data_IF_311388372609
#
_entry.id   IF_311388372609
#
_cell.length_a   1.000
_cell.length_b   1.000
_cell.length_c   1.000
_cell.angle_alpha   90.00
_cell.angle_beta   90.00
_cell.angle_gamma   90.00
#
_symmetry.space_group_name_H-M   'P 1'
#
loop_
_entity.id
_entity.type
_entity.pdbx_description
1 polymer ?
#
# COMPACT_ATOMS: atom_id res chain seq x y z
N UNK A 1 14.82 -18.93 -2.35
CA UNK A 1 13.24 -18.53 -2.12
C UNK A 1 13.12 -17.36 -1.08
N UNK A 2 12.64 -16.56 -1.10
CA UNK A 2 12.23 -15.16 -0.29
C UNK A 2 11.88 -15.83 1.23
N UNK A 3 11.89 -16.02 2.19
CA UNK A 3 11.85 -16.25 3.88
C UNK A 3 9.94 -15.38 4.27
N UNK A 4 9.17 -15.93 4.53
CA UNK A 4 8.00 -15.62 4.86
C UNK A 4 8.58 -14.56 6.31
N UNK A 5 7.49 -13.80 6.75
CA UNK A 5 7.83 -12.69 7.74
C UNK A 5 7.95 -11.77 7.11
N UNK A 6 9.06 -11.56 6.41
CA UNK A 6 10.31 -10.69 6.17
C UNK A 6 9.54 -9.33 5.00
N UNK A 7 9.76 -7.99 5.17
CA UNK A 7 9.80 -6.75 4.35
C UNK A 7 9.77 -7.34 2.67
N UNK A 8 11.18 -8.24 2.28
CA UNK A 8 11.23 -8.73 0.94
C UNK A 8 9.94 -9.70 0.08
N UNK A 9 9.66 -10.51 1.48
CA UNK A 9 8.23 -11.10 1.13
C UNK A 9 6.88 -10.75 0.81
N UNK A 10 6.83 -9.54 1.62
CA UNK A 10 5.84 -8.73 1.71
C UNK A 10 5.47 -7.99 0.05
N UNK A 11 6.80 -7.02 -0.37
CA UNK A 11 6.89 -6.41 -1.50
C UNK A 11 6.65 -7.19 -2.57
N UNK A 12 7.77 -9.07 -2.51
CA UNK A 12 7.51 -10.09 -3.48
C UNK A 12 5.80 -10.11 -4.10
N UNK A 13 5.07 -10.11 -3.20
CA UNK A 13 3.74 -10.42 -2.90
C UNK A 13 2.91 -9.33 -3.51
N UNK A 14 3.63 -8.39 -3.05
CA UNK A 14 2.73 -6.92 -3.56
C UNK A 14 2.87 -6.91 -5.07
N UNK A 15 3.86 -6.72 -5.82
CA UNK A 15 4.79 -6.66 -7.16
C UNK A 15 3.78 -7.34 -8.10
N UNK A 16 3.44 -8.94 -7.81
CA UNK A 16 2.96 -10.02 -8.09
C UNK A 16 1.09 -9.45 -8.47
N UNK A 17 0.47 -8.76 -7.71
CA UNK A 17 -0.82 -8.06 -7.87
C UNK A 17 -1.10 -7.10 -8.51
N UNK A 18 0.36 -6.19 -8.88
CA UNK A 18 0.62 -5.51 -9.59
C UNK A 18 -0.51 -5.13 -11.37
N UNK A 19 -1.42 -4.80 -11.75
CA UNK A 19 -2.16 -4.86 -12.85
C UNK A 19 -3.85 -5.50 -12.32
N UNK A 20 -3.73 -6.04 -10.91
CA UNK A 20 -5.10 -6.10 -10.88
C UNK A 20 -6.20 -5.05 -10.56
N UNK A 21 -7.49 -5.47 -11.14
CA UNK A 21 -8.50 -4.62 -11.82
C UNK A 21 -9.45 -5.11 -10.65
N UNK A 22 -10.53 -4.20 -9.91
CA UNK A 22 -11.41 -4.33 -9.09
C UNK A 22 -12.66 -5.25 -10.33
N UNK A 23 -13.54 -5.61 -10.20
CA UNK A 23 -14.78 -5.52 -10.71
C UNK A 23 -15.11 -7.26 -10.41
N UNK A 24 -16.34 -7.59 -11.04
CA UNK A 24 -17.18 -6.65 -11.95
C UNK A 24 -18.06 -6.07 -11.91
N UNK A 25 -18.06 -5.67 -10.26
CA UNK A 25 -19.29 -4.67 -9.61
C UNK A 25 -17.99 -3.77 -8.81
N UNK A 26 -18.13 -2.26 -9.11
CA UNK A 26 -17.63 -1.07 -8.28
C UNK A 26 -17.45 -1.43 -6.74
N UNK A 27 -15.30 -1.64 -6.35
CA UNK A 27 -15.04 -1.87 -5.32
C UNK A 27 -14.85 -3.46 -4.68
N UNK A 28 -15.37 -4.33 -5.82
CA UNK A 28 -15.53 -5.70 -5.61
C UNK A 28 -14.32 -6.46 -6.18
N UNK A 29 -13.49 -7.33 -5.16
CA UNK A 29 -12.10 -7.58 -5.20
C UNK A 29 -12.29 -8.96 -4.70
N UNK A 30 -11.03 -9.80 -4.42
CA UNK A 30 -10.60 -10.98 -3.62
C UNK A 30 -10.21 -9.75 -2.09
N UNK A 31 -9.51 -8.84 -2.01
CA UNK A 31 -9.13 -8.57 -1.02
C UNK A 31 -10.53 -7.44 0.11
N UNK A 32 -11.04 -7.43 -0.36
CA UNK A 32 -12.66 -7.09 -0.31
C UNK A 32 -13.07 -8.15 0.80
N UNK A 33 -13.08 -9.59 -0.12
CA UNK A 33 -13.44 -10.55 0.58
C UNK A 33 -13.14 -11.09 1.79
N UNK A 34 -11.37 -11.06 1.76
CA UNK A 34 -10.96 -11.43 2.61
C UNK A 34 -11.13 -10.32 3.79
N UNK A 35 -10.67 -9.34 3.68
CA UNK A 35 -11.48 -8.31 4.82
C UNK A 35 -12.72 -8.65 5.57
N UNK A 36 -13.87 -9.16 4.83
CA UNK A 36 -15.06 -8.81 5.19
C UNK A 36 -16.03 -7.83 5.04
N UNK A 37 -14.81 -7.03 3.94
CA UNK A 37 -15.39 -5.32 3.60
C UNK A 37 -15.46 -5.40 1.86
N UNK A 38 -16.33 -6.07 1.10
CA UNK A 38 -16.05 -5.99 0.30
C UNK A 38 -17.24 -4.80 -0.50
N UNK A 39 -16.92 -4.50 -1.69
CA UNK A 39 -17.81 -3.33 -2.55
C UNK A 39 -17.46 -2.09 -1.61
N UNK A 40 -16.30 -2.39 -1.10
CA UNK A 40 -15.93 -0.58 -0.34
C UNK A 40 -14.44 -0.69 -0.80
N UNK A 41 -14.24 0.76 -0.69
CA UNK A 41 -12.78 1.38 -0.75
C UNK A 41 -11.65 0.39 -0.26
N UNK A 42 -11.12 -0.03 -0.78
CA UNK A 42 -10.36 -0.98 -0.64
C UNK A 42 -8.82 -1.25 -0.74
N UNK A 43 -8.12 0.11 -0.84
CA UNK A 43 -6.89 0.18 -0.49
C UNK A 43 -6.10 -0.38 0.80
N UNK A 44 -7.04 -0.60 2.19
CA UNK A 44 -6.27 -0.80 3.03
C UNK A 44 -6.52 -2.57 3.16
N UNK A 45 -8.03 -2.77 2.80
CA UNK A 45 -7.93 -4.43 2.44
C UNK A 45 -6.78 -4.87 1.47
N UNK A 46 -6.55 -4.33 0.72
CA UNK A 46 -5.06 -4.87 0.06
C UNK A 46 -3.88 -5.09 1.16
N UNK A 47 -3.37 -4.16 1.79
CA UNK A 47 -1.96 -3.98 2.44
C UNK A 47 -2.67 -5.06 3.34
N UNK A 48 -3.63 -5.36 3.86
CA UNK A 48 -4.09 -6.85 5.22
C UNK A 48 -3.78 -8.09 4.59
N UNK A 49 -4.40 -8.07 3.72
CA UNK A 49 -4.12 -8.96 2.25
C UNK A 49 -2.84 -9.61 2.42
N UNK A 50 -1.87 -8.48 1.45
CA UNK A 50 -0.80 -8.84 1.40
C UNK A 50 0.54 -9.33 2.36
N UNK A 51 0.46 -8.37 3.42
CA UNK A 51 1.12 -8.83 4.95
C UNK A 51 0.29 -10.12 5.50
N UNK A 52 -1.03 -10.34 5.47
CA UNK A 52 -1.44 -11.84 5.81
C UNK A 52 -0.63 -12.86 5.34
N UNK A 53 -0.68 -12.66 3.19
CA UNK A 53 0.14 -13.27 2.87
C UNK A 53 1.59 -14.02 3.04
N UNK A 54 2.24 -12.63 3.42
CA UNK A 54 3.86 -12.50 3.66
C UNK A 54 4.18 -13.24 5.30
N UNK A 55 2.57 -13.51 5.98
CA UNK A 55 3.09 -13.80 7.37
C UNK A 55 3.29 -12.98 8.29
N UNK A 56 2.99 -11.69 7.85
CA UNK A 56 3.45 -10.50 8.63
C UNK A 56 2.48 -10.07 9.27
N UNK A 57 2.00 -9.57 10.77
CA UNK A 57 1.29 -9.24 11.66
C UNK A 57 1.05 -7.62 11.57
N UNK A 58 -0.06 -6.97 11.20
CA UNK A 58 -0.33 -5.47 11.22
C UNK A 58 -1.98 -5.57 11.58
N UNK A 59 -2.34 -4.16 12.29
CA UNK A 59 -4.06 -3.55 12.49
C UNK A 59 -4.80 -3.70 11.25
N UNK A 60 -5.86 -4.45 11.33
CA UNK A 60 -6.89 -3.89 10.46
C UNK A 60 -6.83 -2.05 9.76
N UNK A 61 -6.28 -2.39 8.58
CA UNK A 61 -6.20 -1.10 7.92
C UNK A 61 -7.57 -0.39 7.33
N UNK A 62 -8.41 -1.53 6.92
CA UNK A 62 -9.62 -0.88 6.67
C UNK A 62 -9.96 0.40 6.68
N UNK A 63 -10.32 1.08 7.60
CA UNK A 63 -10.12 2.41 7.93
C UNK A 63 -8.56 2.56 8.07
N UNK A 64 -8.40 3.66 7.18
CA UNK A 64 -6.81 4.05 7.04
C UNK A 64 -6.50 4.95 8.01
N UNK A 65 -7.19 5.67 8.40
CA UNK A 65 -7.13 6.40 9.66
C UNK A 65 -7.16 6.05 11.04
N UNK A 66 -8.18 4.82 11.26
CA UNK A 66 -8.01 3.81 12.35
C UNK A 66 -6.64 2.88 12.20
N UNK A 67 -6.52 2.44 11.59
CA UNK A 67 -5.10 1.74 11.50
C UNK A 67 -3.93 2.76 11.65
N UNK A 68 -4.22 3.70 11.10
CA UNK A 68 -2.77 4.68 11.24
C UNK A 68 -2.77 4.92 13.07
N UNK A 69 -3.95 4.92 13.53
CA UNK A 69 -4.07 5.43 15.20
C UNK A 69 -3.84 4.18 15.88
N UNK A 70 -3.63 3.10 15.31
CA UNK A 70 -3.08 2.01 16.08
C UNK A 70 -1.87 1.69 16.04
N UNK A 71 -1.16 1.77 15.04
CA UNK A 71 -0.22 1.93 14.62
C UNK A 71 0.74 3.11 15.74
N UNK A 72 0.42 4.16 15.42
CA UNK A 72 0.48 5.29 16.91
C UNK A 72 0.85 4.64 18.07
N UNK A 73 -0.79 4.19 18.85
CA UNK A 73 -0.77 3.76 19.88
C UNK A 73 0.12 2.84 20.25
N UNK A 74 0.93 1.88 19.15
CA UNK A 74 1.71 0.36 19.34
C UNK A 74 3.62 1.31 19.18
N UNK A 75 3.66 2.86 19.05
CA UNK A 75 4.98 2.67 18.89
C UNK A 75 5.65 2.48 17.31
N UNK A 76 4.48 2.44 16.40
CA UNK A 76 5.15 1.71 15.04
C UNK A 76 4.49 2.69 14.36
N UNK A 77 4.56 3.62 14.81
CA UNK A 77 4.56 5.31 13.73
C UNK A 77 6.25 5.69 13.42
N UNK A 78 6.26 5.65 12.07
CA UNK A 78 7.79 6.38 12.09
C UNK A 78 7.91 7.51 10.74
N UNK A 79 8.74 8.29 10.98
CA UNK A 79 9.01 9.86 9.98
C UNK A 79 9.52 9.67 8.64
N UNK A 80 10.30 8.84 9.31
CA UNK A 80 11.98 8.31 8.05
C UNK A 80 10.96 6.77 6.95
N UNK A 81 10.95 6.61 6.11
CA UNK A 81 10.43 5.81 5.12
C UNK A 81 11.44 4.61 5.23
N UNK A 82 11.28 3.14 5.26
CA UNK A 82 11.79 2.01 4.79
C UNK A 82 10.97 0.85 3.43
N UNK A 83 12.06 0.32 2.96
CA UNK A 83 11.08 -0.16 1.76
C UNK A 83 10.06 -1.84 2.85
N UNK A 84 9.15 -1.69 2.64
CA UNK A 84 8.34 -2.69 3.01
C UNK A 84 7.28 -2.19 4.29
N UNK A 85 7.48 -0.53 4.72
CA UNK A 85 6.53 0.09 5.51
C UNK A 85 5.17 0.25 4.76
N UNK A 86 4.15 0.78 6.08
CA UNK A 86 2.96 0.75 5.26
C UNK A 86 3.39 2.48 5.34
N UNK A 87 3.04 3.44 4.10
CA UNK A 87 2.54 4.68 4.02
C UNK A 87 1.00 5.13 3.80
N UNK A 88 0.59 6.20 4.34
CA UNK A 88 -0.39 6.92 4.53
C UNK A 88 -0.11 8.38 3.53
N UNK A 89 -1.55 8.50 3.54
CA UNK A 89 -1.48 10.03 2.37
C UNK A 89 -2.92 10.27 2.94
N UNK A 90 -2.71 11.78 2.32
CA UNK A 90 -3.82 12.84 2.02
C UNK A 90 -3.89 13.20 1.18
N UNK A 91 -5.28 12.59 0.41
CA UNK A 91 -5.24 13.32 -1.08
C UNK A 91 -6.77 13.88 -0.39
N UNK A 92 -7.43 14.73 -0.81
CA UNK A 92 -6.41 15.89 -2.02
C UNK A 92 -4.80 16.56 -1.85
N UNK A 93 -5.04 16.35 -0.39
CA UNK A 93 -3.79 17.49 0.35
C UNK A 93 -4.13 18.74 0.45
N UNK A 94 -5.11 19.04 1.47
CA UNK A 94 -5.99 20.95 1.56
C UNK A 94 -5.37 21.09 2.26
N UNK A 95 -4.45 20.75 3.36
CA UNK A 95 -4.13 21.21 4.06
C UNK A 95 -3.95 20.64 5.60
N UNK A 96 -5.13 19.71 5.78
CA UNK A 96 -5.58 19.54 6.89
C UNK A 96 -5.65 18.29 6.58
N UNK A 97 -4.75 17.13 7.61
CA UNK A 97 -4.06 16.03 7.35
C UNK A 97 -4.81 15.23 8.00
N UNK A 98 -5.46 14.58 6.66
CA UNK A 98 -6.78 13.66 7.02
C UNK A 98 -6.65 12.51 5.49
N UNK A 99 -6.11 11.24 6.62
CA UNK A 99 -5.78 10.03 6.18
C UNK A 99 -6.79 9.58 5.11
N UNK A 100 -6.46 9.71 3.99
CA UNK A 100 -8.04 8.84 3.10
C UNK A 100 -6.98 7.28 2.38
N UNK A 101 -5.92 7.43 2.16
CA UNK A 101 -5.12 6.52 1.54
C UNK A 101 -4.05 5.98 2.01
N UNK A 102 -3.46 4.64 1.39
CA UNK A 102 -2.72 3.48 2.25
C UNK A 102 -1.96 2.65 1.09
N UNK A 103 -0.62 2.83 0.91
CA UNK A 103 -0.02 1.66 0.01
C UNK A 103 1.35 1.54 1.07
N UNK A 104 2.39 0.55 0.24
CA UNK A 104 3.07 -0.19 1.23
C UNK A 104 4.31 0.48 -0.07
N UNK A 105 5.20 0.51 1.15
CA UNK A 105 6.95 1.73 0.34
C UNK A 105 7.85 0.43 -0.17
N UNK A 106 8.07 0.65 -1.82
CA UNK A 106 8.70 -0.27 -2.36
C UNK A 106 10.44 0.14 -2.63
N UNK A 107 10.34 1.13 -2.66
CA UNK A 107 11.52 2.35 -2.85
C UNK A 107 12.06 3.27 -1.94
N UNK A 108 12.74 3.64 -1.57
CA UNK A 108 13.13 5.45 -0.92
C UNK A 108 14.11 5.98 -1.71
N UNK A 109 13.86 7.40 -2.43
CA UNK A 109 14.72 7.94 -3.06
C UNK A 109 15.06 8.95 -2.27
N UNK A 110 15.80 9.93 -2.73
CA UNK A 110 16.24 11.11 -2.35
C UNK A 110 14.86 12.38 -2.24
N UNK A 111 13.99 12.34 -3.17
CA UNK A 111 13.00 13.45 -3.58
C UNK A 111 11.08 12.65 -3.57
N UNK A 112 11.68 11.11 -3.90
CA UNK A 112 10.49 10.36 -4.18
C UNK A 112 10.48 8.83 -2.97
N UNK A 113 9.67 8.71 -3.11
CA UNK A 113 9.33 7.11 -2.96
C UNK A 113 8.14 6.24 -3.86
N UNK A 114 9.03 5.33 -3.93
CA UNK A 114 7.94 4.43 -4.85
C UNK A 114 6.98 3.36 -4.15
N UNK A 115 5.55 3.48 -4.40
CA UNK A 115 5.03 2.76 -3.54
C UNK A 115 4.05 1.42 -4.51
N UNK A 116 3.67 0.58 -3.79
CA UNK A 116 2.88 -0.26 -4.66
C UNK A 116 0.91 -0.38 -3.80
N UNK A 117 0.19 0.30 -4.84
CA UNK A 117 -1.08 0.99 -3.93
C UNK A 117 -2.46 -0.20 -4.66
N UNK A 118 -3.26 -0.51 -3.74
CA UNK A 118 -4.24 -0.65 -3.67
C UNK A 118 -5.85 0.48 -4.53
N UNK A 119 -5.98 0.11 -5.03
CA UNK A 119 -8.09 0.91 -4.92
C UNK A 119 -6.83 1.78 -5.92
N UNK A 120 -5.91 2.60 -6.94
CA UNK A 120 -5.52 3.52 -7.04
C UNK A 120 -5.67 3.35 -8.66
N UNK A 121 -5.44 4.85 -9.28
CA UNK A 121 -5.44 5.25 -10.62
C UNK A 121 -4.45 5.60 -11.50
N UNK A 122 -4.16 5.58 -12.49
CA UNK A 122 -3.04 6.23 -13.21
C UNK A 122 -2.88 7.76 -13.57
N UNK A 123 -2.38 8.37 -14.17
CA UNK A 123 -2.89 9.81 -14.61
C UNK A 123 -4.31 10.59 -14.73
N UNK A 124 -4.14 11.07 -14.38
CA UNK A 124 -5.88 11.81 -14.23
C UNK A 124 -7.09 11.33 -13.62
N UNK A 125 -6.40 10.10 -13.04
CA UNK A 125 -7.56 9.23 -12.45
C UNK A 125 -7.64 9.49 -10.64
N UNK A 126 -8.61 8.88 -9.95
CA UNK A 126 -8.60 9.36 -8.59
C UNK A 126 -7.52 8.35 -8.42
N UNK A 127 -6.67 9.10 -7.19
CA UNK A 127 -5.36 8.47 -6.55
C UNK A 127 -5.71 7.75 -5.10
N UNK A 128 -7.43 7.91 -4.78
CA UNK A 128 -7.45 6.70 -3.37
C UNK A 128 -8.79 6.29 -4.36
N UNK A 129 -9.29 5.49 -4.81
CA UNK A 129 -10.73 5.05 -5.39
C UNK A 129 -10.13 4.47 -7.01
N UNK A 130 -9.49 4.32 -7.27
CA UNK A 130 -9.34 4.31 -8.84
C UNK A 130 -9.53 3.06 -9.41
N UNK A 131 -9.43 2.09 -8.50
CA UNK A 131 -10.10 0.23 -9.10
C UNK A 131 -9.01 -0.19 -9.27
N UNK A 132 -7.66 -0.17 -9.22
CA UNK A 132 -6.80 -0.86 -9.96
C UNK A 132 -5.60 -1.34 -8.62
N UNK A 133 -4.49 -2.06 -8.49
CA UNK A 133 -3.22 -2.20 -8.03
C UNK A 133 -2.34 -1.41 -8.83
N UNK A 134 -1.31 -0.56 -8.58
CA UNK A 134 -0.62 0.09 -9.23
C UNK A 134 0.77 0.98 -8.41
N UNK A 135 2.29 0.43 -9.04
CA UNK A 135 3.36 0.72 -8.74
C UNK A 135 2.80 2.33 -8.97
N UNK A 136 3.23 3.27 -8.14
CA UNK A 136 3.57 4.87 -7.98
C UNK A 136 4.79 5.33 -7.51
N UNK A 137 4.80 6.43 -7.79
CA UNK A 137 5.74 7.56 -7.51
C UNK A 137 5.23 8.83 -6.19
N UNK A 138 5.72 8.65 -5.59
CA UNK A 138 4.77 9.49 -4.77
C UNK A 138 5.92 10.38 -4.15
N UNK A 139 6.07 11.84 -4.04
CA UNK A 139 6.97 13.17 -4.19
C UNK A 139 7.28 12.87 -2.56
N UNK A 140 8.76 14.04 -2.58
CA UNK A 140 8.98 13.58 -0.78
C UNK A 140 8.67 15.17 -0.63
N UNK A 141 8.95 15.87 0.30
CA UNK A 141 9.03 17.14 0.99
C UNK A 141 7.95 18.02 0.48
N UNK A 142 8.09 19.24 0.53
CA UNK A 142 6.92 20.60 0.29
C UNK A 142 5.98 20.04 -0.97
N UNK A 143 4.64 20.00 -0.24
CA UNK A 143 3.75 19.63 -1.17
C UNK A 143 3.24 18.13 -1.29
N UNK A 144 3.94 17.16 -0.73
CA UNK A 144 3.88 16.12 -0.44
C UNK A 144 2.60 15.01 0.20
N UNK A 145 2.04 14.58 -0.32
CA UNK A 145 0.68 13.95 0.14
C UNK A 145 1.23 12.66 1.31
N UNK A 146 2.12 12.73 1.59
CA UNK A 146 2.66 11.58 3.00
C UNK A 146 2.19 12.19 4.03
N UNK A 147 1.64 11.21 5.05
CA UNK A 147 1.47 12.09 6.72
C UNK A 147 2.54 11.13 6.72
N UNK A 148 2.56 10.15 6.78
CA UNK A 148 3.70 9.32 7.47
C UNK A 148 3.55 7.69 7.62
N UNK A 149 4.02 7.17 8.15
CA UNK A 149 4.33 5.41 7.76
C UNK A 149 4.45 4.84 9.31
N UNK A 150 3.85 3.81 9.03
CA UNK A 150 3.77 2.48 10.06
C UNK A 150 4.69 1.59 9.45
N UNK A 151 5.58 0.77 10.45
CA UNK A 151 6.78 -0.34 10.46
C UNK A 151 5.63 -1.42 11.06
N UNK A 152 5.59 -2.32 10.38
CA UNK A 152 5.71 -4.05 10.95
C UNK A 152 6.60 -3.92 11.76
N UNK A 153 6.59 -5.20 12.59
CA UNK A 153 7.76 -6.71 13.02
C UNK A 153 8.24 -7.49 11.48
N UNK A 154 9.41 -6.90 11.17
CA UNK A 154 9.74 -7.82 9.75
C UNK A 154 10.79 -8.76 10.89
N UNK A 155 10.90 -10.09 10.09
CA UNK A 155 12.00 -11.27 10.72
C UNK A 155 12.90 -10.53 9.34
N UNK A 156 15.01 -10.51 10.00
CA UNK A 156 15.58 -10.14 9.15
C UNK A 156 15.67 -10.76 7.76
N UNK A 157 16.42 -10.35 6.83
CA UNK A 157 16.52 -10.53 5.17
C UNK A 157 17.58 -9.59 5.24
N UNK A 158 18.96 -10.40 4.18
CA UNK A 158 19.95 -9.65 4.13
C UNK A 158 19.94 -9.64 2.09
N UNK A 159 18.77 -10.42 1.51
CA UNK A 159 19.14 -10.23 -0.03
C UNK A 159 18.32 -9.02 -0.45
N UNK A 160 18.60 -9.01 -1.61
CA UNK A 160 17.97 -8.08 -2.84
C UNK A 160 16.75 -8.17 -2.22
N UNK A 161 15.92 -6.59 -2.08
CA UNK A 161 14.35 -6.47 -2.07
C UNK A 161 14.06 -6.32 -3.72
N UNK A 162 13.07 -7.07 -4.00
CA UNK A 162 12.14 -6.99 -4.96
C UNK A 162 11.38 -5.64 -5.09
N UNK A 163 11.93 -5.19 -6.80
CA UNK A 163 11.66 -3.75 -7.02
C UNK A 163 10.84 -3.69 -8.31
N UNK A 164 9.98 -2.90 -8.91
CA UNK A 164 9.82 -2.80 -10.21
C UNK A 164 9.23 -1.49 -10.88
N UNK A 165 10.19 -0.94 -11.88
CA UNK A 165 9.60 0.58 -12.55
C UNK A 165 8.27 0.70 -12.39
N UNK A 166 8.03 2.00 -11.83
CA UNK A 166 6.70 2.19 -11.40
C UNK A 166 5.84 2.35 -13.09
N UNK A 167 4.85 2.20 -13.35
CA UNK A 167 4.09 2.90 -14.43
C UNK A 167 2.70 2.48 -14.09
N UNK A 168 1.74 4.00 -15.29
CA UNK A 168 0.20 3.52 -15.03
C UNK A 168 -0.56 2.64 -15.91
N UNK A 169 0.57 2.00 -16.38
CA UNK A 169 -0.18 1.24 -17.47
C UNK A 169 0.37 0.01 -17.05
N UNK A 170 0.31 -1.15 -16.36
CA UNK A 170 0.75 -2.20 -15.96
C UNK A 170 -0.46 -3.14 -17.34
N UNK A 171 0.10 -4.12 -17.21
CA UNK A 171 -0.58 -5.23 -18.29
C UNK A 171 -1.70 -5.55 -16.82
N UNK A 172 -2.97 -5.52 -17.38
CA UNK A 172 -4.48 -6.13 -16.92
C UNK A 172 -4.37 -7.08 -16.60
N UNK A 173 -4.56 -7.82 -14.89
CA UNK A 173 -4.91 -8.69 -14.59
C UNK A 173 -6.58 -8.64 -14.21
N UNK A 174 -7.47 -9.75 -14.19
CA UNK A 174 -8.64 -9.74 -13.71
C UNK A 174 -8.45 -10.77 -12.62
N UNK A 175 -9.08 -10.24 -11.82
CA UNK A 175 -8.82 -11.17 -10.78
C UNK A 175 -10.13 -12.27 -10.61
N UNK A 176 -9.40 -13.62 -10.18
CA UNK A 176 -10.04 -14.66 -10.21
C UNK A 176 -10.88 -14.89 -9.19
#
# INVERSE_FOLDING_TARGET
MIPLGTAAKVLEIAIGEIGTIEGPKDNETKYGKFTHFDQLPWCGSFCNWVFAQAKVSIPSMVSTAMGAQKLKNIGSWMINPLPGDLVFFDFPHDGVDKISHIGIVMQVNKTDIWTIEGNTGGAGASQRNGGMVLAKVRPLGKGSPVVGYGRPKFLPYSGELPKVTPTDTPTPKVDK
#
